data_IF_640216582881
#
_entry.id   IF_640216582881
#
_cell.length_a   1.000
_cell.length_b   1.000
_cell.length_c   1.000
_cell.angle_alpha   90.00
_cell.angle_beta   90.00
_cell.angle_gamma   90.00
#
_symmetry.space_group_name_H-M   'P 1'
#
loop_
_entity.id
_entity.type
_entity.pdbx_description
1 polymer ?
#
# COMPACT_ATOMS: atom_id res chain seq x y z
N UNK A 1 37.34 -4.28 20.99
CA UNK A 1 37.27 -3.55 19.63
C UNK A 1 39.13 -4.48 18.65
N UNK A 2 39.91 -4.69 19.40
CA UNK A 2 40.86 -5.92 18.63
C UNK A 2 40.58 -6.78 18.48
N UNK A 3 40.02 -7.87 18.92
CA UNK A 3 39.29 -9.03 19.08
C UNK A 3 38.11 -9.00 17.76
N UNK A 4 37.06 -8.37 17.99
CA UNK A 4 36.08 -8.12 17.02
C UNK A 4 37.20 -7.17 15.49
N UNK A 5 37.50 -6.48 15.08
CA UNK A 5 38.02 -6.22 14.02
C UNK A 5 38.89 -7.78 13.35
N UNK A 6 39.49 -8.70 14.11
CA UNK A 6 40.49 -9.64 13.92
C UNK A 6 39.00 -10.41 13.16
N UNK A 7 37.99 -10.71 14.04
CA UNK A 7 36.82 -11.92 13.75
C UNK A 7 36.31 -11.64 12.33
N UNK A 8 36.07 -9.48 12.30
CA UNK A 8 35.61 -9.01 10.80
C UNK A 8 36.89 -9.81 9.49
N UNK A 9 37.68 -9.32 10.19
CA UNK A 9 39.01 -9.94 8.91
C UNK A 9 38.71 -11.39 8.71
N UNK A 10 38.49 -11.77 9.54
CA UNK A 10 38.66 -13.33 9.17
C UNK A 10 37.80 -13.82 8.51
N UNK A 11 36.10 -13.12 8.87
CA UNK A 11 34.95 -13.76 8.20
C UNK A 11 35.19 -13.03 6.83
N UNK A 12 35.68 -11.85 6.29
CA UNK A 12 35.85 -11.42 4.95
C UNK A 12 36.70 -12.36 4.47
N UNK A 13 37.51 -12.89 5.09
CA UNK A 13 38.78 -13.85 4.32
C UNK A 13 37.98 -14.90 4.19
N UNK A 14 37.29 -15.62 4.81
CA UNK A 14 36.61 -17.17 4.89
C UNK A 14 35.69 -16.70 3.70
N UNK A 15 34.82 -15.48 4.24
CA UNK A 15 33.94 -15.38 2.53
C UNK A 15 34.59 -15.35 1.36
N UNK A 16 35.16 -14.58 1.16
CA UNK A 16 36.09 -14.02 -0.06
C UNK A 16 36.32 -15.58 -0.61
N UNK A 17 37.15 -16.22 0.16
CA UNK A 17 37.64 -17.73 0.13
C UNK A 17 37.01 -19.15 -0.21
N UNK A 18 35.92 -18.62 0.69
CA UNK A 18 34.20 -19.43 0.27
C UNK A 18 33.42 -19.29 -1.28
N UNK A 19 33.67 -17.82 -1.63
CA UNK A 19 33.07 -17.38 -3.07
C UNK A 19 34.26 -17.60 -4.31
N UNK A 20 35.13 -17.81 -4.17
CA UNK A 20 36.25 -17.84 -5.05
C UNK A 20 36.17 -19.53 -5.23
N UNK A 21 36.46 -20.49 -4.00
CA UNK A 21 36.17 -21.78 -4.48
C UNK A 21 34.73 -22.47 -4.68
N UNK A 22 33.83 -21.75 -4.92
CA UNK A 22 32.21 -21.73 -5.39
C UNK A 22 32.48 -21.17 -7.23
N UNK A 23 33.15 -20.45 -7.15
CA UNK A 23 33.56 -19.93 -8.24
C UNK A 23 34.20 -21.18 -9.54
N UNK A 24 35.11 -21.46 -8.37
CA UNK A 24 36.72 -22.27 -9.30
C UNK A 24 36.15 -23.43 -9.37
N UNK A 25 34.99 -23.96 -8.88
CA UNK A 25 34.00 -25.42 -8.37
C UNK A 25 33.23 -25.47 -9.28
N UNK A 26 32.31 -24.34 -9.97
CA UNK A 26 31.26 -24.01 -11.01
C UNK A 26 32.29 -24.42 -12.13
N UNK A 27 33.41 -23.53 -12.33
CA UNK A 27 34.33 -23.07 -13.39
C UNK A 27 34.74 -24.84 -14.19
N UNK A 28 35.03 -25.20 -12.73
CA UNK A 28 36.09 -26.75 -13.07
C UNK A 28 34.70 -27.76 -13.75
N UNK A 29 33.43 -27.88 -12.62
CA UNK A 29 32.67 -28.67 -13.02
C UNK A 29 32.05 -28.41 -14.56
N UNK A 30 31.60 -27.21 -15.20
CA UNK A 30 31.42 -26.74 -16.29
C UNK A 30 32.59 -26.97 -17.34
N UNK A 31 33.91 -27.37 -16.92
CA UNK A 31 34.61 -27.39 -18.09
C UNK A 31 34.50 -28.83 -18.26
N UNK A 32 34.58 -29.91 -17.17
CA UNK A 32 34.36 -31.16 -16.92
C UNK A 32 33.40 -32.10 -17.70
N UNK A 33 32.23 -31.05 -17.74
CA UNK A 33 31.08 -31.23 -18.67
C UNK A 33 30.79 -32.45 -17.91
N UNK A 34 30.56 -33.20 -16.52
CA UNK A 34 30.31 -34.45 -15.78
C UNK A 34 28.78 -34.49 -15.52
N UNK A 35 27.75 -35.29 -16.32
CA UNK A 35 26.40 -35.43 -16.35
C UNK A 35 26.20 -36.63 -15.04
N UNK A 36 25.18 -36.43 -14.49
CA UNK A 36 25.28 -37.67 -13.47
C UNK A 36 23.82 -38.08 -13.67
N UNK A 37 22.67 -37.20 -14.49
CA UNK A 37 21.27 -38.11 -15.18
C UNK A 37 20.90 -37.31 -16.35
N UNK A 38 21.19 -38.01 -17.68
CA UNK A 38 20.55 -37.54 -18.41
C UNK A 38 19.20 -38.53 -19.29
N UNK A 39 18.79 -37.84 -20.09
CA UNK A 39 17.67 -38.11 -21.19
C UNK A 39 18.21 -38.54 -22.40
N UNK A 40 17.61 -39.94 -23.22
CA UNK A 40 18.58 -40.32 -24.60
C UNK A 40 18.57 -39.06 -25.54
N UNK A 41 17.65 -38.12 -25.53
CA UNK A 41 17.56 -36.59 -27.03
C UNK A 41 18.02 -35.45 -25.64
N UNK A 42 18.99 -35.39 -25.21
CA UNK A 42 19.36 -34.49 -24.16
C UNK A 42 18.43 -33.59 -23.66
N UNK A 43 16.81 -33.51 -23.52
CA UNK A 43 16.79 -32.56 -23.26
C UNK A 43 16.67 -32.42 -21.63
N UNK A 44 17.10 -32.98 -20.50
CA UNK A 44 17.50 -32.63 -19.48
C UNK A 44 18.37 -33.09 -18.61
N UNK A 45 19.27 -32.86 -18.92
CA UNK A 45 20.66 -33.28 -18.39
C UNK A 45 20.98 -32.45 -16.74
N UNK A 46 21.17 -33.39 -15.68
CA UNK A 46 21.38 -32.83 -14.45
C UNK A 46 23.06 -33.16 -14.37
N UNK A 47 23.89 -31.92 -14.22
CA UNK A 47 25.15 -32.12 -14.65
C UNK A 47 25.82 -31.84 -12.89
N UNK A 48 27.32 -31.76 -12.25
CA UNK A 48 27.82 -31.81 -11.82
C UNK A 48 27.27 -29.73 -11.13
N UNK A 49 27.44 -29.14 -12.56
CA UNK A 49 26.94 -27.68 -11.85
C UNK A 49 26.20 -27.64 -11.35
N UNK A 50 24.88 -28.22 -11.97
CA UNK A 50 23.57 -28.83 -11.19
C UNK A 50 23.16 -28.95 -9.79
N UNK A 51 24.33 -29.46 -9.24
CA UNK A 51 24.78 -30.38 -7.77
C UNK A 51 25.02 -29.20 -7.19
N UNK A 52 25.76 -28.15 -8.00
CA UNK A 52 26.19 -27.41 -7.16
C UNK A 52 25.29 -26.28 -6.53
N UNK A 53 24.75 -25.65 -7.59
CA UNK A 53 23.92 -24.67 -7.44
C UNK A 53 22.22 -24.92 -6.81
N UNK A 54 21.95 -26.38 -6.84
CA UNK A 54 21.08 -26.78 -6.03
C UNK A 54 21.30 -27.07 -4.56
N UNK A 55 22.79 -27.41 -4.49
CA UNK A 55 23.35 -27.76 -2.88
C UNK A 55 23.25 -26.38 -2.49
N UNK A 56 23.94 -25.09 -3.47
CA UNK A 56 23.75 -24.05 -2.74
C UNK A 56 22.02 -23.44 -2.52
N UNK A 57 21.49 -23.25 -3.22
CA UNK A 57 19.98 -22.79 -2.65
C UNK A 57 19.45 -24.01 -1.69
N UNK A 58 19.63 -24.81 -1.81
CA UNK A 58 19.49 -25.52 -0.08
C UNK A 58 20.18 -24.89 1.12
N UNK A 59 21.44 -24.63 0.74
CA UNK A 59 22.24 -24.02 2.05
C UNK A 59 21.30 -22.44 2.46
N UNK A 60 20.80 -22.06 1.14
CA UNK A 60 20.46 -20.52 0.86
C UNK A 60 19.09 -20.93 2.26
N UNK A 61 17.97 -21.53 1.67
CA UNK A 61 16.97 -21.60 2.12
C UNK A 61 16.69 -22.41 3.21
N UNK A 62 17.77 -22.91 3.89
CA UNK A 62 18.10 -23.78 5.12
C UNK A 62 18.37 -22.15 6.17
N UNK A 63 19.53 -21.32 5.97
CA UNK A 63 19.87 -20.47 6.34
C UNK A 63 18.32 -19.21 6.55
N UNK A 64 17.61 -19.36 5.53
CA UNK A 64 16.60 -18.04 5.39
C UNK A 64 15.96 -18.82 6.29
N UNK A 65 15.39 -19.95 6.16
CA UNK A 65 14.12 -20.68 7.29
C UNK A 65 14.79 -20.83 8.85
N UNK A 66 15.69 -21.16 9.11
CA UNK A 66 16.33 -20.98 10.17
C UNK A 66 16.30 -19.59 11.13
N UNK A 67 16.58 -18.54 10.20
CA UNK A 67 16.44 -16.93 10.62
C UNK A 67 15.17 -16.77 10.56
N UNK A 68 14.36 -17.13 9.75
CA UNK A 68 13.32 -16.66 9.89
C UNK A 68 12.45 -17.39 10.91
N UNK A 69 12.30 -18.24 11.70
CA UNK A 69 12.35 -19.13 12.82
C UNK A 69 12.79 -18.34 14.17
N UNK A 70 14.30 -17.75 13.64
CA UNK A 70 14.91 -17.17 14.97
C UNK A 70 13.61 -15.80 15.20
N UNK A 71 13.72 -15.10 13.88
CA UNK A 71 12.86 -13.75 13.73
C UNK A 71 11.23 -13.83 14.08
N UNK A 72 10.51 -14.94 14.14
CA UNK A 72 9.34 -15.11 14.61
C UNK A 72 9.48 -15.19 15.94
N UNK A 73 10.19 -15.88 16.74
CA UNK A 73 9.94 -16.17 18.57
C UNK A 73 10.17 -14.77 18.74
N UNK A 74 11.49 -13.75 18.41
CA UNK A 74 12.15 -12.59 18.68
C UNK A 74 10.31 -11.63 18.71
N UNK A 75 9.32 -11.79 17.74
CA UNK A 75 8.37 -10.94 17.90
C UNK A 75 7.47 -11.43 18.87
N UNK A 76 7.71 -12.71 19.49
CA UNK A 76 6.74 -13.07 21.05
C UNK A 76 7.36 -12.22 22.31
N UNK A 77 8.50 -11.76 22.40
CA UNK A 77 9.52 -11.03 23.62
C UNK A 77 8.57 -9.69 23.49
N UNK A 78 8.09 -9.28 24.77
CA UNK A 78 7.87 -7.70 25.47
C UNK A 78 8.41 -7.09 25.17
N UNK A 79 8.38 -5.79 24.45
CA UNK A 79 9.04 -4.89 24.52
C UNK A 79 8.54 -3.98 25.53
N UNK A 80 9.92 -3.23 25.89
CA UNK A 80 10.07 -1.82 26.43
C UNK A 80 9.88 -0.87 25.80
N UNK A 81 8.72 0.07 25.03
CA UNK A 81 8.83 1.07 24.42
C UNK A 81 9.53 2.21 24.74
N UNK A 82 11.14 2.68 25.15
CA UNK A 82 11.56 3.53 26.08
C UNK A 82 12.70 3.90 24.72
N UNK A 83 12.28 3.68 23.64
CA UNK A 83 13.60 4.34 22.71
C UNK A 83 12.52 5.51 22.05
N UNK A 84 13.63 6.53 21.46
CA UNK A 84 13.34 7.55 21.03
C UNK A 84 12.76 7.28 19.23
N UNK A 85 11.84 7.41 18.53
CA UNK A 85 11.29 7.51 17.75
C UNK A 85 11.45 8.91 16.60
N UNK A 86 11.95 8.96 15.31
CA UNK A 86 11.51 9.70 14.60
C UNK A 86 10.81 9.43 13.08
N UNK A 87 9.86 9.53 12.81
CA UNK A 87 9.37 9.26 11.81
C UNK A 87 9.92 10.48 10.58
N UNK A 88 10.44 10.44 9.60
CA UNK A 88 10.45 11.20 8.26
C UNK A 88 10.19 11.01 7.25
N UNK A 89 9.42 11.50 6.60
CA UNK A 89 8.10 12.00 5.77
C UNK A 89 8.98 12.77 4.61
N UNK A 90 9.46 12.15 3.26
CA UNK A 90 9.74 12.90 2.32
C UNK A 90 8.22 13.07 1.06
N UNK A 91 7.92 14.14 1.01
CA UNK A 91 7.21 15.12 -0.30
C UNK A 91 7.46 15.75 -1.44
N UNK A 92 6.90 15.92 -2.06
CA UNK A 92 6.99 16.56 -2.80
C UNK A 92 5.89 16.69 -4.33
N UNK A 93 5.26 17.32 -4.62
CA UNK A 93 3.71 17.87 -5.54
C UNK A 93 2.98 16.39 -5.42
N UNK A 94 2.64 15.68 -4.28
CA UNK A 94 2.05 14.63 -3.57
C UNK A 94 0.49 14.86 -4.06
N UNK A 95 -0.43 13.68 -4.29
CA UNK A 95 -1.57 14.31 -4.52
C UNK A 95 -2.28 14.38 -3.29
N UNK A 96 -3.33 15.80 -3.54
CA UNK A 96 -4.17 16.01 -1.89
C UNK A 96 -4.55 14.83 -0.91
N UNK A 97 -5.24 13.78 -1.36
CA UNK A 97 -5.75 12.47 -0.88
C UNK A 97 -5.37 11.44 -0.11
N UNK A 98 -3.82 11.26 -0.95
CA UNK A 98 -3.09 10.60 -0.60
C UNK A 98 -1.93 10.95 0.29
N UNK A 99 -1.51 12.59 0.58
CA UNK A 99 -1.59 12.90 1.50
C UNK A 99 -1.47 12.53 2.59
N UNK A 100 -3.46 13.26 2.34
CA UNK A 100 -4.21 13.08 3.96
C UNK A 100 -4.19 12.29 4.60
N UNK A 101 -4.34 11.15 3.22
CA UNK A 101 -4.38 9.49 3.79
C UNK A 101 -2.86 8.98 5.01
N UNK A 102 -2.08 9.07 4.33
CA UNK A 102 -0.74 9.14 4.56
C UNK A 102 -0.43 9.60 6.50
N UNK A 103 -0.94 10.86 6.15
CA UNK A 103 -0.68 11.80 7.38
C UNK A 103 -1.71 11.50 8.76
N UNK A 104 -2.77 10.94 8.34
CA UNK A 104 -3.99 10.48 8.60
C UNK A 104 -3.58 8.79 9.59
N UNK A 105 -2.88 8.50 8.82
CA UNK A 105 -2.40 6.83 9.12
C UNK A 105 -0.96 6.94 10.32
N UNK A 106 -0.57 8.20 10.21
CA UNK A 106 0.78 8.68 11.46
C UNK A 106 0.08 8.80 12.10
N UNK A 107 -0.62 9.79 12.91
CA UNK A 107 -1.79 9.73 13.62
C UNK A 107 -2.28 8.59 14.35
N UNK A 108 -2.32 7.45 13.89
CA UNK A 108 -3.21 6.70 14.14
C UNK A 108 -1.77 5.85 14.97
N UNK A 109 -0.40 6.16 14.51
CA UNK A 109 0.63 4.69 14.85
C UNK A 109 0.93 5.23 16.78
N UNK A 110 0.99 3.55 17.10
CA UNK A 110 0.61 3.56 18.76
C UNK A 110 2.18 3.64 19.49
N UNK A 111 2.70 3.82 18.57
CA UNK A 111 4.58 4.12 18.93
C UNK A 111 4.50 5.32 20.04
N UNK A 112 4.61 5.34 21.56
CA UNK A 112 4.57 6.70 22.02
C UNK A 112 5.35 7.72 21.64
N UNK A 113 4.75 8.77 21.62
CA UNK A 113 5.39 9.81 21.45
C UNK A 113 6.37 9.95 20.43
N UNK A 114 6.47 9.28 19.50
CA UNK A 114 6.99 9.45 17.80
C UNK A 114 7.13 10.70 17.49
N UNK A 115 8.25 11.46 17.01
CA UNK A 115 8.33 12.37 16.22
C UNK A 115 8.32 12.53 14.96
N UNK A 116 7.46 13.51 14.58
CA UNK A 116 7.15 13.19 13.06
C UNK A 116 7.46 14.79 12.00
N UNK A 117 8.57 14.24 11.29
CA UNK A 117 9.40 15.58 10.49
C UNK A 117 8.89 14.69 9.35
N UNK A 118 7.97 15.69 8.48
CA UNK A 118 8.01 15.95 7.08
C UNK A 118 8.57 17.10 6.55
N UNK A 119 9.60 16.54 5.46
CA UNK A 119 10.63 17.70 4.42
C UNK A 119 9.46 17.66 3.10
N UNK A 120 9.29 19.15 2.71
CA UNK A 120 8.82 18.97 1.30
C UNK A 120 10.02 19.55 0.20
N UNK A 121 10.06 18.76 -0.62
CA UNK A 121 11.48 18.98 -1.80
C UNK A 121 11.11 20.22 -2.65
N UNK A 122 10.73 21.20 -2.13
CA UNK A 122 9.77 22.30 -3.05
C UNK A 122 8.96 23.40 -1.69
N UNK A 123 9.56 24.81 -2.40
CA UNK A 123 8.97 25.35 -1.67
C UNK A 123 8.40 26.98 -2.24
N UNK A 124 7.66 26.92 -3.71
CA UNK A 124 6.93 27.39 -4.44
C UNK A 124 5.84 27.78 -3.97
N UNK A 125 5.04 28.51 -4.28
CA UNK A 125 3.03 28.76 -4.20
C UNK A 125 2.78 27.19 -3.95
N UNK A 126 3.29 26.55 -5.32
CA UNK A 126 2.40 25.41 -6.19
C UNK A 126 2.44 24.58 -4.82
N UNK A 127 3.94 24.52 -3.83
CA UNK A 127 4.01 23.47 -2.76
C UNK A 127 3.45 23.72 -1.25
N UNK A 128 2.73 25.19 -1.41
CA UNK A 128 1.87 25.44 0.19
C UNK A 128 1.11 24.58 0.54
N UNK A 129 -0.09 23.68 -0.50
CA UNK A 129 -1.00 23.35 -0.44
C UNK A 129 -0.50 21.84 0.93
N UNK A 130 0.76 21.29 0.67
CA UNK A 130 1.26 20.34 1.21
C UNK A 130 1.09 20.46 2.79
N UNK A 131 2.05 21.87 3.50
CA UNK A 131 2.32 22.24 4.33
C UNK A 131 1.08 22.65 5.09
N UNK A 132 -0.09 23.28 4.31
CA UNK A 132 -1.16 23.29 4.87
C UNK A 132 -2.36 21.85 5.02
N UNK A 133 -2.04 21.27 4.56
CA UNK A 133 -2.39 19.90 4.72
C UNK A 133 -1.78 19.14 5.98
N UNK A 134 -0.57 19.50 5.96
CA UNK A 134 -0.13 18.90 7.23
C UNK A 134 -0.25 19.58 8.61
N UNK A 135 -0.44 20.85 8.63
CA UNK A 135 -0.72 21.93 9.72
C UNK A 135 -2.22 21.17 10.35
N UNK A 136 -2.94 21.29 8.96
CA UNK A 136 -4.04 20.62 9.16
C UNK A 136 -4.51 19.39 10.11
N UNK A 137 -3.81 18.70 9.20
CA UNK A 137 -4.00 16.94 9.86
C UNK A 137 -3.43 17.10 11.48
N UNK A 138 -2.15 17.45 11.39
CA UNK A 138 -1.48 17.71 12.67
C UNK A 138 -2.13 18.23 13.87
N UNK A 139 -2.64 19.47 13.63
CA UNK A 139 -2.89 20.38 14.42
C UNK A 139 -2.61 21.61 14.36
N UNK A 140 -2.76 22.89 14.10
CA UNK A 140 -2.22 23.98 13.33
C UNK A 140 -1.80 24.79 14.60
N UNK A 141 -1.84 24.32 16.30
CA UNK A 141 -1.27 25.01 17.38
C UNK A 141 -0.59 23.96 17.64
N UNK A 142 -0.58 22.47 16.83
CA UNK A 142 0.62 21.25 17.62
C UNK A 142 1.63 20.92 16.82
N UNK A 143 1.76 21.82 15.53
CA UNK A 143 2.62 21.40 14.24
C UNK A 143 3.45 22.99 14.56
N UNK A 144 4.74 22.70 14.31
CA UNK A 144 5.66 23.75 13.32
C UNK A 144 5.92 23.80 12.12
N UNK A 145 5.81 24.65 11.74
CA UNK A 145 6.04 24.94 9.79
C UNK A 145 7.36 25.95 9.69
N UNK A 146 8.26 25.82 8.62
CA UNK A 146 9.06 26.59 8.30
C UNK A 146 9.12 26.64 6.69
N UNK A 147 9.40 27.52 6.21
CA UNK A 147 9.83 27.43 4.49
C UNK A 147 11.03 28.19 4.66
N UNK A 148 11.85 27.27 4.48
CA UNK A 148 13.40 27.64 4.29
C UNK A 148 13.54 27.88 2.78
N UNK A 149 14.37 29.40 2.62
CA UNK A 149 14.50 29.28 0.96
C UNK A 149 14.97 28.49 0.23
N UNK A 150 16.25 27.90 0.91
CA UNK A 150 17.08 27.15 0.73
C UNK A 150 17.29 25.20 0.91
N UNK A 151 18.20 24.86 1.08
CA UNK A 151 18.44 23.36 1.40
C UNK A 151 19.91 23.43 2.50
N UNK A 152 20.42 22.03 2.96
CA UNK A 152 21.91 22.24 3.44
C UNK A 152 23.04 22.69 2.62
N UNK A 153 22.64 22.28 0.87
CA UNK A 153 23.90 21.65 0.00
C UNK A 153 23.92 23.37 -0.59
N UNK A 154 22.31 24.08 -0.81
CA UNK A 154 22.36 24.81 -1.78
C UNK A 154 22.21 26.35 -1.28
N UNK A 155 22.97 27.24 -1.24
CA UNK A 155 22.92 28.26 -1.03
C UNK A 155 22.02 29.37 -1.80
N UNK A 156 21.19 30.11 -1.71
CA UNK A 156 20.31 31.43 -2.00
C UNK A 156 21.35 32.56 -2.76
N UNK A 157 20.70 32.70 -3.61
CA UNK A 157 21.56 34.25 -4.45
C UNK A 157 21.68 35.40 -3.41
N UNK A 158 22.69 36.07 -3.08
CA UNK A 158 22.99 36.51 -1.93
C UNK A 158 23.07 36.55 -0.82
N UNK A 159 22.66 35.60 -0.57
CA UNK A 159 22.85 34.72 0.98
C UNK A 159 24.53 34.28 1.29
N UNK A 160 24.69 35.22 2.55
CA UNK A 160 26.24 34.87 2.88
C UNK A 160 26.24 33.70 3.72
N UNK A 161 27.50 32.91 4.15
CA UNK A 161 27.63 32.12 4.76
C UNK A 161 27.21 31.98 5.96
N UNK A 162 26.71 33.17 6.52
CA UNK A 162 26.55 33.70 8.22
C UNK A 162 24.61 33.10 8.28
N UNK A 163 24.91 33.65 7.23
CA UNK A 163 22.65 33.78 7.23
C UNK A 163 22.23 32.25 6.82
N UNK A 164 22.97 31.64 5.90
CA UNK A 164 22.91 29.82 5.60
C UNK A 164 22.63 29.08 6.67
N UNK A 165 24.28 29.77 7.65
CA UNK A 165 24.53 29.28 8.68
C UNK A 165 23.19 29.36 10.09
N UNK A 166 22.81 30.36 10.04
CA UNK A 166 22.01 30.89 10.70
C UNK A 166 20.63 30.21 10.33
N UNK A 167 20.15 30.18 9.26
CA UNK A 167 18.74 29.23 9.03
C UNK A 167 19.36 27.77 9.06
N UNK A 168 20.30 27.13 8.90
CA UNK A 168 20.18 25.97 9.09
C UNK A 168 20.01 25.39 10.42
N UNK A 169 20.59 26.38 11.37
CA UNK A 169 20.84 26.10 13.07
C UNK A 169 18.87 26.53 13.28
N UNK A 170 18.36 27.46 12.37
CA UNK A 170 16.51 27.57 12.81
C UNK A 170 16.26 25.86 12.25
N UNK A 171 16.42 25.85 11.76
CA UNK A 171 15.72 24.19 10.94
C UNK A 171 16.37 23.30 12.01
N UNK A 172 17.68 22.86 12.63
CA UNK A 172 17.58 22.33 13.70
C UNK A 172 16.79 22.27 15.52
N UNK A 173 16.48 23.79 15.43
CA UNK A 173 16.36 24.39 16.95
C UNK A 173 14.61 23.91 16.90
N UNK A 174 14.22 23.90 15.52
CA UNK A 174 12.75 23.95 15.17
C UNK A 174 12.48 21.64 14.94
N UNK A 175 13.50 21.33 14.67
CA UNK A 175 13.20 20.38 14.52
C UNK A 175 13.15 19.37 15.72
N UNK A 176 14.83 19.77 16.94
CA UNK A 176 14.31 19.42 18.14
C UNK A 176 13.26 19.79 19.21
N UNK A 177 12.73 21.20 19.49
CA UNK A 177 12.10 21.87 20.24
C UNK A 177 10.40 21.06 20.20
N UNK A 178 10.26 20.81 18.82
CA UNK A 178 8.80 20.53 18.25
C UNK A 178 8.20 19.20 18.17
N UNK A 179 7.23 18.35 18.53
CA UNK A 179 6.86 17.55 18.06
C UNK A 179 6.42 16.67 16.36
N UNK A 180 6.20 17.92 16.19
CA UNK A 180 5.32 17.76 14.45
C UNK A 180 5.92 18.99 13.88
N UNK A 181 6.75 18.31 12.79
CA UNK A 181 7.50 19.65 11.74
C UNK A 181 7.47 19.47 10.76
N UNK A 182 7.18 20.43 9.87
CA UNK A 182 6.63 20.54 8.97
C UNK A 182 7.88 21.26 7.72
N UNK A 183 8.79 21.01 6.92
CA UNK A 183 9.60 22.00 6.51
C UNK A 183 9.36 21.89 4.87
N UNK A 184 9.44 23.21 4.22
CA UNK A 184 9.18 23.96 3.25
C UNK A 184 11.42 23.70 2.80
N UNK A 185 11.73 23.35 1.66
CA UNK A 185 12.89 23.66 1.03
C UNK A 185 12.98 23.84 -0.33
N UNK A 186 14.31 23.98 -1.04
CA UNK A 186 14.62 24.26 -2.14
C UNK A 186 14.53 22.66 -2.70
N UNK A 187 13.77 22.39 -4.03
CA UNK A 187 14.26 21.69 -4.82
C UNK A 187 16.12 20.37 -4.86
N UNK A 188 16.20 19.43 -4.26
CA UNK A 188 16.94 19.01 -4.23
C UNK A 188 17.02 17.21 -4.55
N UNK A 189 16.21 16.55 -4.82
CA UNK A 189 15.77 15.78 -4.56
C UNK A 189 15.19 14.95 -3.42
N UNK A 190 15.29 13.87 -3.39
CA UNK A 190 14.49 12.59 -2.65
C UNK A 190 15.83 12.46 -1.37
N UNK A 191 17.31 12.47 -1.59
CA UNK A 191 18.45 12.34 -1.19
C UNK A 191 18.56 13.66 -0.18
N UNK A 192 18.43 14.66 -0.65
CA UNK A 192 18.46 16.17 -0.15
C UNK A 192 17.75 16.05 1.25
N UNK A 193 16.26 15.69 0.76
CA UNK A 193 14.95 15.76 1.82
C UNK A 193 15.37 15.04 2.83
N UNK A 194 15.32 13.86 2.98
CA UNK A 194 16.26 12.52 3.74
C UNK A 194 17.19 13.42 4.60
N UNK A 195 18.57 13.71 3.96
CA UNK A 195 19.61 14.88 4.29
C UNK A 195 19.19 15.57 5.61
N UNK A 196 18.33 16.32 4.85
CA UNK A 196 17.88 17.56 5.89
C UNK A 196 17.06 17.05 7.24
N UNK A 197 16.42 16.35 6.95
CA UNK A 197 15.80 15.67 8.30
C UNK A 197 16.07 14.64 9.42
N UNK A 198 17.65 14.44 8.61
CA UNK A 198 18.69 13.23 9.33
C UNK A 198 19.35 14.25 10.18
N UNK A 199 19.88 15.54 9.30
CA UNK A 199 20.99 16.58 9.49
C UNK A 199 20.16 17.11 10.95
N UNK A 200 18.66 17.62 10.88
CA UNK A 200 18.62 18.31 12.03
C UNK A 200 18.04 17.10 13.28
N UNK A 201 17.35 15.73 12.95
CA UNK A 201 17.48 15.23 14.38
C UNK A 201 18.98 14.95 14.61
N UNK A 202 19.71 14.72 14.06
CA UNK A 202 21.29 14.54 14.67
C UNK A 202 21.13 13.60 15.13
N UNK A 203 21.43 13.38 17.04
CA UNK A 203 21.57 12.32 17.92
C UNK A 203 20.27 12.51 18.90
N UNK A 204 19.13 13.23 17.91
CA UNK A 204 17.82 13.33 19.45
C UNK A 204 17.44 12.22 19.33
N UNK A 205 17.41 11.19 18.62
CA UNK A 205 16.50 10.11 18.70
C UNK A 205 17.06 8.97 18.72
N UNK A 206 16.72 7.49 18.71
CA UNK A 206 17.52 6.33 18.92
C UNK A 206 17.38 5.56 17.87
N UNK A 207 16.30 6.03 16.88
CA UNK A 207 16.05 5.38 16.01
C UNK A 207 15.23 6.85 14.87
N UNK A 208 15.18 6.22 13.51
CA UNK A 208 15.16 7.33 12.29
C UNK A 208 13.85 5.86 11.48
N UNK A 209 12.88 6.17 10.99
CA UNK A 209 11.61 5.60 10.51
C UNK A 209 11.68 6.50 9.48
N UNK A 210 11.63 6.27 8.45
CA UNK A 210 11.39 6.89 6.66
C UNK A 210 10.19 6.49 6.25
N UNK A 211 9.25 7.39 5.26
CA UNK A 211 8.40 6.52 4.56
C UNK A 211 8.27 7.99 3.42
N UNK A 212 7.43 7.39 2.13
CA UNK A 212 6.80 8.27 1.09
C UNK A 212 5.58 8.92 1.86
N UNK A 213 5.16 10.35 0.68
CA UNK A 213 4.07 10.94 1.60
C UNK A 213 2.81 10.17 1.13
N UNK A 214 2.67 9.13 0.17
CA UNK A 214 2.04 8.38 -0.63
C UNK A 214 1.51 7.08 0.29
N UNK A 215 2.09 6.79 1.44
CA UNK A 215 2.42 5.78 2.00
C UNK A 215 1.53 5.32 3.27
N UNK A 216 0.33 4.91 3.51
CA UNK A 216 -0.53 4.58 4.44
C UNK A 216 0.73 3.65 5.50
N UNK A 217 0.88 4.08 6.39
CA UNK A 217 1.29 3.57 7.38
C UNK A 217 0.28 2.37 8.68
N UNK A 218 0.38 1.02 8.81
CA UNK A 218 -0.19 0.11 9.78
C UNK A 218 0.19 0.89 10.80
N UNK A 219 -0.74 0.61 12.08
CA UNK A 219 -0.92 1.74 13.05
C UNK A 219 0.08 0.55 13.93
N UNK A 220 0.67 -0.53 14.11
CA UNK A 220 1.37 -1.14 14.63
C UNK A 220 3.05 -1.10 14.21
N UNK A 221 3.03 -0.69 12.42
CA UNK A 221 4.41 -0.73 12.10
C UNK A 221 5.96 -0.54 12.79
N UNK A 222 5.70 1.04 13.27
CA UNK A 222 6.77 1.39 14.24
C UNK A 222 6.90 0.72 15.28
N UNK A 223 6.11 -0.06 16.08
CA UNK A 223 6.26 -1.04 16.92
C UNK A 223 6.87 -2.29 16.41
N UNK A 224 6.68 -2.87 15.35
CA UNK A 224 7.34 -4.43 15.17
C UNK A 224 8.54 -3.87 14.55
N UNK A 225 8.86 -2.53 13.97
CA UNK A 225 10.39 -2.56 13.62
C UNK A 225 11.34 -2.10 14.57
N UNK A 226 10.93 -1.49 15.22
CA UNK A 226 11.37 -1.37 16.58
C UNK A 226 11.98 -2.75 17.61
N UNK A 227 11.10 -3.93 17.60
CA UNK A 227 11.07 -5.03 18.09
C UNK A 227 12.53 -5.82 17.50
N UNK A 228 12.49 -5.79 16.26
CA UNK A 228 13.87 -6.31 15.46
C UNK A 228 15.20 -5.55 15.51
N UNK A 229 15.02 -4.35 15.94
CA UNK A 229 16.25 -3.59 15.67
C UNK A 229 16.63 -3.51 17.63
N UNK A 230 15.63 -4.18 18.47
CA UNK A 230 16.08 -3.89 19.76
C UNK A 230 16.27 -5.06 19.83
N UNK A 231 15.80 -6.23 19.56
CA UNK A 231 16.23 -7.67 19.94
C UNK A 231 17.86 -8.63 19.29
N UNK A 232 18.10 -7.90 18.43
CA UNK A 232 19.30 -8.15 17.89
C UNK A 232 20.18 -7.15 17.37
N UNK A 233 21.33 -6.66 18.31
CA UNK A 233 22.35 -5.42 18.50
C UNK A 233 23.11 -5.48 17.27
N UNK A 234 23.17 -6.57 15.99
CA UNK A 234 23.95 -6.34 15.00
C UNK A 234 23.12 -5.69 13.69
N UNK A 235 21.75 -6.00 14.17
CA UNK A 235 21.01 -4.89 13.21
C UNK A 235 20.40 -3.62 13.13
N UNK A 236 21.36 -3.27 11.94
CA UNK A 236 21.26 -1.60 12.09
C UNK A 236 20.29 -1.59 11.12
N UNK A 237 19.52 -1.96 10.68
CA UNK A 237 17.92 -1.45 10.03
C UNK A 237 16.63 -2.56 9.79
N UNK A 238 15.66 -2.33 9.46
CA UNK A 238 15.06 -2.69 9.10
C UNK A 238 13.86 -2.80 8.09
N UNK A 239 13.49 -3.08 6.76
CA UNK A 239 12.17 -3.15 5.95
C UNK A 239 11.09 -3.26 6.61
N UNK A 240 9.59 -2.31 6.41
CA UNK A 240 8.49 -2.71 6.65
C UNK A 240 8.13 -3.88 5.41
N UNK A 241 6.91 -4.47 5.87
CA UNK A 241 6.40 -5.05 4.71
C UNK A 241 5.87 -3.91 3.72
N UNK A 242 5.90 -3.27 2.16
CA UNK A 242 5.22 -2.67 1.74
C UNK A 242 4.70 -2.99 0.41
N UNK A 243 3.18 -3.02 1.03
CA UNK A 243 2.12 -3.10 0.09
C UNK A 243 1.61 -1.89 -1.13
N UNK A 244 1.31 -2.48 -2.26
CA UNK A 244 1.12 -1.57 -3.17
C UNK A 244 -0.42 -1.87 -3.57
N UNK A 245 -1.21 -0.88 -3.08
CA UNK A 245 -2.58 -1.26 -3.42
C UNK A 245 -3.63 -0.58 -4.21
N UNK A 246 -3.02 0.06 -5.61
CA UNK A 246 -3.39 0.00 -6.66
C UNK A 246 -4.22 -0.96 -7.64
N UNK A 247 -4.81 -1.58 -7.00
CA UNK A 247 -5.92 -2.80 -7.26
C UNK A 247 -7.03 -2.24 -7.29
N UNK A 248 -7.60 -1.92 -8.54
CA UNK A 248 -9.49 -1.53 -8.56
C UNK A 248 -9.92 -2.84 -8.24
N UNK A 249 -10.76 -2.82 -7.19
CA UNK A 249 -12.08 -3.82 -7.27
C UNK A 249 -13.28 -3.43 -7.33
N UNK A 250 -14.35 -4.36 -7.91
CA UNK A 250 -15.53 -4.03 -7.75
C UNK A 250 -15.93 -5.22 -7.12
N UNK A 251 -17.51 -4.51 -5.87
CA UNK A 251 -18.20 -5.62 -5.14
C UNK A 251 -19.35 -5.09 -5.57
N UNK A 252 -19.66 -6.93 -6.52
CA UNK A 252 -21.14 -7.26 -7.02
C UNK A 252 -21.88 -7.62 -5.80
N UNK A 253 -22.98 -6.88 -5.48
CA UNK A 253 -24.01 -7.04 -5.18
C UNK A 253 -25.53 -7.91 -5.50
N UNK A 254 -26.31 -8.59 -5.59
CA UNK A 254 -27.10 -9.99 -5.90
C UNK A 254 -28.29 -9.72 -5.07
N UNK A 255 -28.77 -9.00 -5.56
CA UNK A 255 -30.31 -8.80 -4.64
C UNK A 255 -31.71 -9.24 -5.60
N UNK A 256 -32.86 -9.72 -4.86
CA UNK A 256 -34.00 -10.10 -5.04
C UNK A 256 -34.96 -9.93 -3.36
N UNK A 257 -35.85 -9.67 -4.21
CA UNK A 257 -37.02 -9.02 -2.83
C UNK A 257 -36.60 -9.77 -1.28
N UNK A 258 -35.47 -8.74 -0.96
CA UNK A 258 -34.97 -8.22 0.32
C UNK A 258 -35.65 -7.94 1.52
N UNK A 259 -35.61 -8.34 2.37
CA UNK A 259 -35.86 -7.76 3.22
C UNK A 259 -35.38 -6.24 3.92
N UNK A 260 -35.35 -5.26 3.97
CA UNK A 260 -35.41 -4.19 3.92
C UNK A 260 -34.35 -3.98 5.48
N UNK A 261 -34.62 -4.20 6.24
CA UNK A 261 -33.09 -3.85 7.49
C UNK A 261 -32.26 -4.98 6.75
N UNK A 262 -32.30 -5.88 6.58
CA UNK A 262 -31.01 -6.98 6.05
C UNK A 262 -30.28 -6.01 4.81
N UNK A 263 -30.88 -6.04 3.79
CA UNK A 263 -30.57 -4.81 2.75
C UNK A 263 -29.79 -3.86 3.27
N UNK A 264 -30.69 -3.01 4.13
CA UNK A 264 -29.50 -1.87 4.91
C UNK A 264 -28.54 -2.29 5.65
N UNK A 265 -28.77 -3.17 6.49
CA UNK A 265 -27.17 -3.71 7.44
C UNK A 265 -26.31 -4.34 6.06
N UNK A 266 -26.55 -4.97 5.29
CA UNK A 266 -25.29 -5.59 3.96
C UNK A 266 -24.57 -3.74 3.93
N UNK A 267 -25.73 -3.07 3.09
CA UNK A 267 -25.11 -1.93 2.32
C UNK A 267 -24.32 -0.48 3.21
N UNK A 268 -24.58 -0.89 4.80
CA UNK A 268 -23.73 -0.05 5.66
C UNK A 268 -22.44 -0.78 5.45
N UNK A 269 -22.41 -1.98 5.92
CA UNK A 269 -21.44 -2.92 5.53
C UNK A 269 -20.22 -2.54 5.11
N UNK A 270 -21.13 -2.37 3.30
CA UNK A 270 -20.39 -1.97 2.54
C UNK A 270 -19.66 -0.70 2.34
N UNK A 271 -20.58 -0.08 3.24
CA UNK A 271 -19.93 1.69 3.47
C UNK A 271 -18.59 1.86 4.47
N UNK A 272 -18.59 0.81 5.27
CA UNK A 272 -17.41 0.80 6.15
C UNK A 272 -16.15 -0.18 5.65
N UNK A 273 -16.21 -0.79 4.56
CA UNK A 273 -14.94 -1.15 3.75
C UNK A 273 -13.88 -0.56 3.60
N UNK A 274 -13.36 -0.55 4.15
CA UNK A 274 -11.29 0.13 4.56
C UNK A 274 -10.58 0.15 2.61
N UNK A 275 -11.54 -0.45 2.10
CA UNK A 275 -10.64 -0.68 0.91
C UNK A 275 -10.76 0.58 -0.05
N UNK A 276 -9.58 1.39 -0.57
CA UNK A 276 -9.62 2.41 -1.26
C UNK A 276 -10.33 2.41 -2.31
N UNK A 277 -10.99 3.44 -3.05
CA UNK A 277 -11.60 3.60 -4.13
C UNK A 277 -12.20 2.30 -4.98
N UNK A 278 -13.39 1.45 -3.79
CA UNK A 278 -14.00 0.36 -4.36
C UNK A 278 -15.15 0.89 -4.82
N UNK A 279 -15.59 0.33 -6.28
CA UNK A 279 -16.71 0.15 -7.16
C UNK A 279 -17.87 -0.78 -6.35
N UNK A 280 -19.32 0.01 -6.33
CA UNK A 280 -19.90 -1.21 -5.69
C UNK A 280 -21.02 -0.78 -6.83
N UNK A 281 -21.11 -2.19 -7.28
CA UNK A 281 -22.23 -2.54 -8.21
C UNK A 281 -23.39 -3.52 -7.64
N UNK A 282 -24.52 -2.64 -7.14
CA UNK A 282 -26.01 -3.96 -7.21
C UNK A 282 -26.25 -4.25 -8.27
N UNK A 283 -27.30 -5.39 -8.46
CA UNK A 283 -28.19 -5.34 -9.34
C UNK A 283 -29.38 -5.66 -8.93
N UNK A 284 -30.07 -5.63 -8.66
CA UNK A 284 -31.53 -6.40 -8.43
C UNK A 284 -32.13 -6.80 -9.70
N UNK A 285 -32.73 -8.47 -9.23
CA UNK A 285 -33.17 -9.65 -10.36
C UNK A 285 -34.94 -9.10 -10.48
N UNK A 286 -35.10 -7.75 -10.69
CA UNK A 286 -36.84 -7.58 -10.67
C UNK A 286 -36.76 -5.75 -11.24
N UNK A 287 -37.76 -5.77 -11.61
CA UNK A 287 -38.01 -4.51 -12.42
C UNK A 287 -39.35 -4.02 -12.50
N UNK A 288 -40.14 -4.23 -11.08
CA UNK A 288 -41.70 -4.45 -11.06
C UNK A 288 -41.70 -3.38 -10.05
N UNK A 289 -42.92 -2.83 -9.89
CA UNK A 289 -43.13 -1.47 -8.64
C UNK A 289 -43.29 -1.98 -7.38
N UNK A 290 -42.99 -3.14 -7.10
CA UNK A 290 -42.74 -4.12 -5.77
C UNK A 290 -40.82 -4.14 -5.38
N UNK A 291 -40.09 -4.01 -6.83
CA UNK A 291 -38.68 -4.04 -6.33
C UNK A 291 -38.26 -2.68 -5.89
N UNK A 292 -38.77 -1.45 -6.28
CA UNK A 292 -38.20 -0.14 -6.37
C UNK A 292 -37.85 0.13 -4.85
N UNK A 293 -38.19 -0.27 -3.53
CA UNK A 293 -37.86 -0.18 -2.29
C UNK A 293 -36.27 -0.30 -2.36
N UNK A 294 -36.02 -1.12 -2.84
CA UNK A 294 -34.00 -1.99 -3.22
C UNK A 294 -33.36 -0.55 -3.79
N UNK A 295 -34.16 -0.37 -4.48
CA UNK A 295 -33.11 0.83 -5.53
C UNK A 295 -33.03 1.71 -4.07
N UNK A 296 -34.39 2.78 -4.03
CA UNK A 296 -34.25 3.44 -3.00
C UNK A 296 -33.82 3.38 -1.58
N UNK A 297 -33.65 2.34 -0.85
CA UNK A 297 -32.91 1.64 0.29
C UNK A 297 -31.06 2.22 -0.27
N UNK A 298 -31.12 1.88 -1.52
CA UNK A 298 -29.40 1.61 -2.11
C UNK A 298 -29.21 3.31 -2.24
N UNK A 299 -29.99 4.05 -2.52
CA UNK A 299 -29.46 5.39 -2.80
C UNK A 299 -29.65 6.12 -1.87
N UNK A 300 -30.52 5.47 -0.66
CA UNK A 300 -30.70 6.77 0.98
C UNK A 300 -29.14 5.93 1.21
N UNK A 301 -28.23 4.48 1.52
CA UNK A 301 -27.43 4.21 2.12
C UNK A 301 -26.25 4.72 1.46
N UNK A 302 -26.03 4.85 -0.13
CA UNK A 302 -24.79 5.25 -0.66
C UNK A 302 -24.83 6.91 -1.15
N UNK A 303 -26.12 7.52 -0.55
CA UNK A 303 -26.05 8.98 -0.90
C UNK A 303 -26.93 9.63 -2.54
N UNK A 304 -27.75 10.04 -2.34
CA UNK A 304 -28.42 10.08 -3.39
C UNK A 304 -27.48 10.98 -4.64
N UNK A 305 -26.90 11.74 -4.26
CA UNK A 305 -26.12 12.74 -5.28
C UNK A 305 -24.82 12.06 -4.93
N UNK A 306 -24.36 11.06 -5.00
CA UNK A 306 -23.60 9.56 -5.23
C UNK A 306 -23.15 8.49 -5.33
N UNK A 307 -24.58 8.21 -5.92
CA UNK A 307 -25.36 6.75 -6.33
C UNK A 307 -25.17 7.33 -7.91
N UNK A 308 -25.69 6.18 -8.91
CA UNK A 308 -26.58 6.64 -9.68
C UNK A 308 -27.49 5.37 -9.53
N UNK A 309 -28.54 5.11 -10.55
CA UNK A 309 -29.35 4.34 -10.50
C UNK A 309 -29.98 3.88 -12.06
N UNK A 310 -30.55 2.99 -12.54
CA UNK A 310 -30.82 2.75 -13.30
C UNK A 310 -32.01 1.55 -13.39
N UNK A 311 -33.39 1.82 -13.98
CA UNK A 311 -34.10 0.25 -14.44
C UNK A 311 -34.17 0.15 -15.72
N UNK A 312 -33.48 -0.92 -15.66
CA UNK A 312 -33.73 -1.43 -16.87
C UNK A 312 -34.59 -2.69 -17.68
N UNK A 313 -35.51 -2.24 -18.54
CA UNK A 313 -36.91 -2.74 -18.75
C UNK A 313 -36.47 -4.50 -19.18
N UNK A 314 -34.76 -4.74 -19.14
CA UNK A 314 -34.54 -6.43 -19.77
C UNK A 314 -33.39 -6.30 -19.57
N UNK A 315 -32.63 -7.78 -19.79
CA UNK A 315 -31.47 -7.72 -19.46
C UNK A 315 -30.29 -8.30 -20.68
N UNK A 316 -29.16 -8.54 -20.68
CA UNK A 316 -27.97 -8.79 -21.64
C UNK A 316 -29.03 -10.08 -22.42
N UNK A 317 -29.49 -11.06 -21.93
CA UNK A 317 -30.31 -12.08 -22.54
C UNK A 317 -31.72 -12.10 -23.36
N UNK A 318 -32.15 -11.33 -22.91
CA UNK A 318 -33.95 -11.23 -22.39
C UNK A 318 -34.12 -9.62 -23.23
N UNK A 319 -34.21 -10.04 -24.55
CA UNK A 319 -34.76 -8.98 -25.32
C UNK A 319 -36.51 -8.45 -24.65
N UNK A 320 -36.96 -7.09 -24.57
CA UNK A 320 -37.83 -6.41 -24.56
C UNK A 320 -39.19 -7.15 -25.42
N UNK A 321 -40.89 -7.25 -25.46
CA UNK A 321 -41.91 -7.50 -26.37
C UNK A 321 -41.43 -6.00 -27.62
N UNK A 322 -41.26 -6.28 -28.55
CA UNK A 322 -41.37 -5.08 -30.11
C UNK A 322 -39.59 -4.66 -29.63
N UNK A 323 -38.67 -4.57 -29.02
CA UNK A 323 -37.53 -4.37 -28.59
C UNK A 323 -36.66 -5.16 -29.67
N UNK A 324 -35.64 -3.46 -31.07
CA UNK A 324 -35.12 -4.15 -31.81
C UNK A 324 -33.56 -4.80 -31.14
N UNK A 325 -32.69 -5.16 -32.09
CA UNK A 325 -31.69 -5.66 -31.43
C UNK A 325 -30.57 -4.12 -31.11
N UNK A 326 -30.98 -3.11 -32.19
CA UNK A 326 -30.20 -1.75 -32.40
C UNK A 326 -30.27 -1.19 -30.83
N UNK A 327 -31.69 -1.08 -30.11
CA UNK A 327 -31.90 -0.57 -28.91
C UNK A 327 -31.96 -1.26 -27.73
N UNK A 328 -31.80 -2.69 -27.86
CA UNK A 328 -31.32 -3.64 -26.71
C UNK A 328 -29.47 -3.45 -26.54
N UNK A 329 -28.92 -3.10 -27.99
CA UNK A 329 -27.87 -2.68 -27.90
C UNK A 329 -26.90 -1.74 -27.15
N UNK A 330 -28.26 -0.42 -27.74
CA UNK A 330 -27.69 0.57 -26.71
C UNK A 330 -28.24 1.02 -25.44
N UNK A 331 -29.17 -0.07 -25.06
CA UNK A 331 -29.42 -0.60 -23.61
C UNK A 331 -28.36 -0.43 -22.41
N UNK A 332 -27.94 -1.93 -23.39
CA UNK A 332 -26.57 -2.41 -22.61
C UNK A 332 -25.49 -1.71 -22.55
N UNK A 333 -25.05 -0.78 -23.58
CA UNK A 333 -24.01 0.48 -23.66
C UNK A 333 -24.41 1.03 -22.51
N UNK A 334 -25.83 1.75 -22.27
CA UNK A 334 -25.97 2.22 -21.45
C UNK A 334 -25.29 1.64 -20.14
N UNK A 335 -26.17 0.76 -19.52
CA UNK A 335 -25.71 0.28 -18.53
C UNK A 335 -24.05 -0.28 -18.24
N UNK A 336 -23.26 -0.17 -19.23
CA UNK A 336 -22.10 -0.05 -19.42
C UNK A 336 -21.54 1.02 -19.06
N UNK A 337 -21.65 2.18 -19.62
CA UNK A 337 -21.30 3.06 -19.52
C UNK A 337 -21.65 3.63 -18.11
N UNK A 338 -22.77 3.66 -17.78
CA UNK A 338 -23.36 3.92 -16.67
C UNK A 338 -22.55 2.95 -15.40
N UNK A 339 -21.84 2.01 -15.24
CA UNK A 339 -21.44 1.14 -14.54
C UNK A 339 -19.62 1.96 -14.25
N UNK A 340 -19.14 1.97 -15.60
CA UNK A 340 -17.89 2.34 -15.82
C UNK A 340 -17.69 3.97 -15.36
N UNK A 341 -18.78 5.08 -15.47
CA UNK A 341 -18.67 6.31 -15.42
C UNK A 341 -18.90 6.98 -13.51
N UNK A 342 -19.95 5.23 -12.53
CA UNK A 342 -19.94 5.81 -11.56
C UNK A 342 -18.89 4.76 -10.30
N UNK A 343 -19.19 5.78 -9.07
CA UNK A 343 -18.38 4.63 -8.09
C UNK A 343 -19.55 3.52 -7.76
N UNK A 344 -20.38 4.36 -7.61
CA UNK A 344 -21.74 3.00 -6.68
C UNK A 344 -23.10 3.28 -7.56
N UNK A 345 -23.62 2.05 -8.14
CA UNK A 345 -24.44 2.00 -8.99
C UNK A 345 -25.41 0.80 -8.39
N UNK A 346 -26.41 1.10 -8.73
CA UNK A 346 -28.09 0.18 -8.47
C UNK A 346 -28.34 -0.05 -9.87
N UNK A 347 -28.27 -1.25 -10.56
CA UNK A 347 -29.24 -1.52 -11.73
C UNK A 347 -30.31 -2.25 -11.76
N UNK A 348 -31.41 -1.73 -11.47
CA UNK A 348 -32.47 -3.27 -11.66
C UNK A 348 -33.28 -3.49 -12.80
N UNK A 349 -33.25 -4.48 -13.14
CA UNK A 349 -33.37 -5.58 -14.73
C UNK A 349 -34.24 -6.66 -14.39
N UNK A 350 -35.21 -7.10 -15.55
CA UNK A 350 -36.04 -7.91 -15.95
C UNK A 350 -35.77 -9.44 -15.26
N UNK A 351 -36.33 -9.86 -14.26
CA UNK A 351 -36.01 -11.04 -13.54
C UNK A 351 -35.63 -12.26 -14.48
N UNK A 352 -34.53 -13.10 -13.73
CA UNK A 352 -33.69 -13.82 -14.68
C UNK A 352 -33.07 -14.94 -13.83
N UNK A 353 -32.32 -14.51 -12.46
CA UNK A 353 -32.09 -15.12 -11.64
C UNK A 353 -30.68 -14.35 -11.39
N UNK A 354 -30.18 -15.13 -9.79
CA UNK A 354 -29.09 -14.89 -10.07
C UNK A 354 -27.51 -15.04 -10.94
N UNK A 355 -27.68 -15.47 -11.55
CA UNK A 355 -26.85 -16.06 -12.71
C UNK A 355 -26.75 -15.06 -14.00
N UNK A 356 -27.92 -14.57 -14.03
CA UNK A 356 -28.14 -13.11 -14.86
C UNK A 356 -27.65 -12.24 -14.39
N UNK A 357 -28.10 -12.29 -13.01
CA UNK A 357 -28.04 -10.42 -12.02
C UNK A 357 -26.29 -10.85 -12.44
N UNK A 358 -25.70 -11.18 -12.17
CA UNK A 358 -24.23 -11.54 -11.90
C UNK A 358 -23.33 -11.19 -13.53
N UNK A 359 -23.98 -12.06 -14.35
CA UNK A 359 -23.81 -11.72 -15.65
C UNK A 359 -23.78 -10.19 -16.02
N UNK A 360 -24.94 -9.53 -15.44
CA UNK A 360 -24.91 -7.98 -15.79
C UNK A 360 -23.64 -7.44 -15.47
N UNK A 361 -23.58 -7.55 -13.93
CA UNK A 361 -22.39 -7.12 -13.31
C UNK A 361 -21.51 -7.37 -14.05
N UNK A 362 -20.90 -8.63 -14.17
CA UNK A 362 -19.38 -8.77 -14.73
C UNK A 362 -19.02 -8.15 -16.38
N UNK A 363 -20.14 -8.37 -17.00
CA UNK A 363 -20.36 -7.63 -18.80
C UNK A 363 -20.19 -6.14 -18.92
N UNK A 364 -20.82 -5.55 -17.63
CA UNK A 364 -20.96 -4.11 -17.54
C UNK A 364 -19.48 -3.47 -16.58
N UNK A 365 -18.60 -4.13 -15.93
CA UNK A 365 -17.76 -4.30 -15.21
C UNK A 365 -16.61 -4.25 -16.55
N UNK A 366 -16.32 -5.47 -17.31
CA UNK A 366 -15.56 -5.94 -18.61
C UNK A 366 -14.15 -6.04 -18.08
N UNK A 367 -13.58 -5.16 -18.61
CA UNK A 367 -11.56 -5.33 -18.07
C UNK A 367 -11.72 -3.95 -16.93
N UNK A 368 -12.27 -3.32 -16.42
CA UNK A 368 -12.36 -1.80 -15.82
C UNK A 368 -12.00 -2.21 -14.45
N UNK A 369 -11.36 -3.74 -13.86
CA UNK A 369 -11.07 -3.59 -12.35
C UNK A 369 -10.08 -5.11 -12.66
N UNK A 370 -9.34 -4.95 -11.58
CA UNK A 370 -8.63 -5.99 -11.49
C UNK A 370 -9.20 -7.55 -10.81
N UNK A 371 -10.09 -7.00 -9.76
CA UNK A 371 -10.91 -8.28 -9.37
C UNK A 371 -12.09 -7.70 -8.82
N UNK A 372 -13.28 -9.11 -8.66
CA UNK A 372 -14.53 -8.77 -8.50
C UNK A 372 -14.52 -9.20 -7.28
N UNK A 373 -15.09 -8.86 -6.05
CA UNK A 373 -15.63 -9.18 -5.32
C UNK A 373 -17.60 -9.66 -5.46
N UNK A 374 -18.06 -10.53 -4.87
CA UNK A 374 -19.18 -11.12 -4.55
C UNK A 374 -19.94 -10.95 -3.49
N UNK A 375 -20.99 -10.45 -3.72
CA UNK A 375 -21.77 -10.77 -1.55
C UNK A 375 -23.47 -10.87 -2.17
N UNK A 376 -24.18 -11.10 -1.31
CA UNK A 376 -25.44 -11.96 -1.31
C UNK A 376 -25.74 -10.28 -0.51
N UNK A 377 -26.91 -9.93 -1.10
CA UNK A 377 -27.66 -8.30 -0.39
C UNK A 377 -28.46 -8.61 1.23
N UNK A 378 -27.83 -9.93 1.83
CA UNK A 378 -28.72 -10.32 3.34
C UNK A 378 -27.16 -10.48 3.84
N UNK A 379 -25.79 -9.78 3.16
CA UNK A 379 -24.51 -10.29 4.09
C UNK A 379 -23.44 -9.13 4.93
N UNK A 380 -23.35 -9.35 5.80
CA UNK A 380 -22.43 -8.04 5.98
C UNK A 380 -20.84 -8.80 6.55
N UNK A 381 -20.40 -7.39 5.87
CA UNK A 381 -19.09 -7.42 5.56
C UNK A 381 -18.55 -7.40 6.66
N UNK A 382 -17.27 -7.98 7.09
CA UNK A 382 -16.06 -7.45 7.53
C UNK A 382 -15.38 -6.25 6.94
N UNK A 383 -15.04 -4.86 8.03
CA UNK A 383 -14.27 -3.82 7.22
C UNK A 383 -13.03 -4.08 6.74
N UNK A 384 -12.49 -4.89 6.30
CA UNK A 384 -11.10 -5.68 6.07
C UNK A 384 -11.23 -6.65 4.98
N UNK A 385 -12.39 -7.09 4.58
CA UNK A 385 -12.73 -8.08 3.36
C UNK A 385 -12.42 -8.29 2.63
N UNK A 386 -12.22 -7.30 2.09
CA UNK A 386 -12.02 -6.54 0.71
C UNK A 386 -10.36 -6.66 0.54
N UNK A 387 -9.47 -6.11 1.36
CA UNK A 387 -7.92 -5.91 2.16
C UNK A 387 -7.60 -7.18 2.08
N UNK A 388 -8.54 -8.26 2.91
CA UNK A 388 -7.65 -9.43 3.19
C UNK A 388 -8.28 -10.08 1.79
N UNK A 389 -9.18 -9.98 1.09
CA UNK A 389 -9.18 -10.94 -0.17
C UNK A 389 -8.37 -10.75 -1.47
N UNK A 390 -7.86 -9.68 -1.48
CA UNK A 390 -7.40 -8.63 -2.19
C UNK A 390 -5.82 -9.46 -2.06
N UNK A 391 -5.23 -9.47 -0.73
CA UNK A 391 -4.09 -9.79 0.09
C UNK A 391 -3.50 -11.52 -0.30
N UNK A 392 -4.63 -12.16 -0.20
CA UNK A 392 -4.71 -13.51 -0.91
C UNK A 392 -4.80 -14.32 -2.05
N UNK A 393 -5.38 -13.13 -2.98
CA UNK A 393 -5.37 -13.24 -4.37
C UNK A 393 -3.67 -12.99 -4.81
N UNK A 394 -2.65 -12.13 -3.94
CA UNK A 394 -1.60 -11.51 -4.72
C UNK A 394 -0.57 -12.46 -4.17
N UNK A 395 -0.56 -13.64 -3.40
CA UNK A 395 0.34 -14.41 -2.87
C UNK A 395 0.25 -15.36 -3.64
N UNK A 396 -0.68 -16.23 -4.49
CA UNK A 396 -0.86 -16.67 -5.53
C UNK A 396 -0.34 -16.49 -6.54
N UNK A 397 0.12 -15.23 -7.29
CA UNK A 397 0.54 -14.47 -8.03
C UNK A 397 2.11 -14.13 -8.44
N UNK A 398 3.01 -14.41 -7.19
CA UNK A 398 4.10 -14.58 -6.70
C UNK A 398 4.84 -16.18 -6.81
#
# INVERSE_FOLDING_TARGET
MHCERFLCILRIIGTTLFGVSLLLGITAAYIVGYQFIQTDNYYFSFGLYGAFLASHLIIQSLFAFLEHRKMKKSLETPIKLNKTVALCIAAYQEDPDYLRKCLQSVKRLTYPGIKVVMVIDGNSEDDLYMMDIFSEVMGRDKSATYIWKNNYHVKGPGETDESHKESSQHVTQLVLSNKSICIMQKWGGKREVMYTAFRALGRSVDYVQVCDSDTMLDPASSVEMVKVLEEDPMVGGVGGDVQILNKTVALCIAAYQEDPDYLRKCLRSVKRLTYPGIKVVMVIDGNSEDDLYMMDIFSEVMGRDQSATYIWKNNYHVKGPGETDESHKESSQHVTQLVLSNKSICIMQKWGGKREVMYTAFRALGRSVDYVQVCDSDTMLDPAATVEMVKVLEVDHK
#
